data_IF_259239384910
#
_entry.id   IF_259239384910
#
_cell.length_a   1.000
_cell.length_b   1.000
_cell.length_c   1.000
_cell.angle_alpha   90.00
_cell.angle_beta   90.00
_cell.angle_gamma   90.00
#
_symmetry.space_group_name_H-M   'P 1'
#
loop_
_entity.id
_entity.type
_entity.pdbx_description
1 polymer ?
2 polymer ?
3 polymer ?
4 water ?
#
loop_
_entity_poly.entity_id
_entity_poly.type
_entity_poly.pdbx_seq_one_letter_code
_entity_poly.pdbx_strand_id
1 'polydeoxyribonucleotide' '(DA)(DA)(DA)(DA)(DA)(DC)(DG)(DT)(DC)(DA)(DA)(DC)(DA)(DT)(DT)(DT)(DT)(DA)(DT)(DA)(DA)(DA)(DA)(DA)(DA)(DG)(DT)(DC)(DT)(DT)(DG)(DC)(DA)(DA)(DA)(DA)(DA)(DG)(DT)(DT)(DA)' ?
2 'polydeoxyribonucleotide' '(DT)(DA)(DA)(DC)(DT)(DT)(DT)(DT)(DT)(DG)(DC)(DA)(DA)(DG)(DA)(DC)(DT)(DT)(DT)(DT)(DT)(DT)(DA)(DT)(DA)(DA)(DA)(DA)(DT)(DG)(DT)(DT)(DG)(DA)(DC)(DG)(DT)(DT)(DT)(DT)(DT)' ?
#
# COMPACT_ATOMS: atom_id res chain seq x y z
N UNK C 1 18.60 5.91 31.26
CA UNK C 1 17.73 6.93 30.64
C UNK C 1 16.45 6.81 31.44
N UNK C 2 15.33 7.05 30.78
CA UNK C 2 14.04 6.95 31.44
C UNK C 2 13.87 8.01 32.51
N UNK C 3 13.09 9.03 32.20
CA UNK C 3 12.85 10.12 33.13
C UNK C 3 12.21 9.61 34.42
N UNK C 4 12.04 10.53 35.36
CA UNK C 4 11.46 10.25 36.66
C UNK C 4 10.05 9.67 36.59
N UNK C 5 9.33 9.92 35.49
CA UNK C 5 7.96 9.43 35.38
C UNK C 5 7.82 8.15 34.59
N UNK C 6 8.91 7.72 33.95
CA UNK C 6 8.89 6.47 33.20
C UNK C 6 8.96 6.61 31.68
N UNK C 7 9.45 7.73 31.20
CA UNK C 7 9.51 7.91 29.76
C UNK C 7 10.91 7.76 29.19
N UNK C 8 10.98 7.01 28.08
CA UNK C 8 12.24 6.79 27.40
C UNK C 8 12.24 7.64 26.15
N UNK C 9 12.99 8.73 26.15
CA UNK C 9 13.02 9.57 24.96
C UNK C 9 13.93 8.95 23.93
N UNK C 10 14.73 8.00 24.38
CA UNK C 10 15.65 7.30 23.49
C UNK C 10 15.10 5.87 23.38
N UNK C 11 14.22 5.67 22.41
CA UNK C 11 13.55 4.41 22.18
C UNK C 11 14.37 3.13 22.28
N UNK C 12 15.59 3.15 21.72
CA UNK C 12 16.47 2.00 21.76
C UNK C 12 16.55 1.39 23.16
N UNK C 13 16.60 2.25 24.18
CA UNK C 13 16.71 1.80 25.56
C UNK C 13 15.40 1.45 26.26
N UNK C 14 14.28 1.58 25.56
CA UNK C 14 13.00 1.29 26.18
C UNK C 14 12.78 -0.11 26.71
N UNK C 15 11.81 -0.21 27.62
CA UNK C 15 11.44 -1.48 28.21
C UNK C 15 10.01 -1.74 27.81
N UNK C 16 9.47 -0.84 27.00
CA UNK C 16 8.11 -0.98 26.52
C UNK C 16 8.31 -1.41 25.09
N UNK C 17 7.96 -2.65 24.80
CA UNK C 17 8.17 -3.18 23.48
C UNK C 17 7.03 -4.04 23.07
N UNK C 18 6.82 -4.12 21.77
CA UNK C 18 5.76 -4.93 21.27
C UNK C 18 6.28 -5.62 20.04
N UNK C 19 5.83 -6.84 19.77
CA UNK C 19 6.28 -7.53 18.58
C UNK C 19 5.21 -8.41 18.01
N UNK C 20 5.16 -8.48 16.69
CA UNK C 20 4.17 -9.31 16.03
C UNK C 20 4.88 -10.55 15.52
N UNK C 21 6.05 -10.84 16.08
CA UNK C 21 6.81 -12.01 15.67
C UNK C 21 7.75 -11.76 14.49
N UNK C 22 7.46 -10.73 13.71
CA UNK C 22 8.28 -10.37 12.56
C UNK C 22 8.89 -9.00 12.82
N UNK C 23 8.06 -8.11 13.30
CA UNK C 23 8.44 -6.75 13.56
C UNK C 23 8.33 -6.42 15.02
N UNK C 24 9.26 -5.61 15.51
CA UNK C 24 9.26 -5.19 16.89
C UNK C 24 9.28 -3.66 16.95
N UNK C 25 8.36 -3.10 17.74
CA UNK C 25 8.25 -1.66 17.92
C UNK C 25 8.59 -1.31 19.36
N UNK C 26 9.38 -0.26 19.54
CA UNK C 26 9.75 0.20 20.87
C UNK C 26 8.95 1.47 21.12
N UNK C 27 8.51 1.67 22.36
CA UNK C 27 7.74 2.85 22.73
C UNK C 27 8.38 3.57 23.87
N UNK C 28 8.06 4.85 24.02
CA UNK C 28 8.62 5.66 25.06
C UNK C 28 7.84 5.56 26.36
N UNK C 29 6.64 4.99 26.30
CA UNK C 29 5.84 4.87 27.52
C UNK C 29 4.87 3.70 27.53
N UNK C 30 4.55 3.22 28.72
CA UNK C 30 3.61 2.13 28.82
C UNK C 30 2.29 2.63 28.23
N UNK C 31 2.00 3.91 28.47
CA UNK C 31 0.76 4.51 27.98
C UNK C 31 0.62 4.28 26.49
N UNK C 32 1.72 4.45 25.77
CA UNK C 32 1.70 4.25 24.32
C UNK C 32 1.68 2.77 23.96
N UNK C 33 2.43 1.97 24.71
CA UNK C 33 2.47 0.53 24.45
C UNK C 33 1.08 -0.05 24.50
N UNK C 34 0.33 0.31 25.53
CA UNK C 34 -1.03 -0.21 25.68
C UNK C 34 -2.01 0.47 24.73
N UNK C 35 -1.73 1.73 24.43
CA UNK C 35 -2.60 2.44 23.53
C UNK C 35 -2.47 1.65 22.24
N UNK C 36 -1.24 1.26 21.90
CA UNK C 36 -1.02 0.50 20.69
C UNK C 36 -1.54 -0.92 20.75
N UNK C 37 -1.33 -1.63 21.84
CA UNK C 37 -1.81 -3.01 21.91
C UNK C 37 -3.30 -3.12 22.15
N UNK C 38 -3.87 -2.08 22.74
CA UNK C 38 -5.28 -2.08 23.03
C UNK C 38 -6.15 -1.75 21.83
N UNK C 39 -5.70 -0.82 20.99
CA UNK C 39 -6.53 -0.45 19.86
C UNK C 39 -6.10 -0.74 18.44
N UNK C 40 -5.04 -1.54 18.27
CA UNK C 40 -4.57 -1.82 16.92
C UNK C 40 -5.58 -2.61 16.11
N UNK C 41 -6.26 -3.57 16.73
CA UNK C 41 -7.26 -4.35 16.02
C UNK C 41 -8.39 -3.43 15.54
N UNK C 42 -8.80 -2.49 16.38
CA UNK C 42 -9.86 -1.58 15.98
C UNK C 42 -9.37 -0.74 14.84
N UNK C 43 -8.17 -0.20 15.02
CA UNK C 43 -7.57 0.65 14.00
C UNK C 43 -7.57 -0.03 12.64
N UNK C 44 -7.30 -1.33 12.62
CA UNK C 44 -7.29 -2.07 11.36
C UNK C 44 -8.65 -2.02 10.70
N UNK C 45 -9.71 -2.22 11.47
CA UNK C 45 -11.07 -2.18 10.94
C UNK C 45 -11.29 -0.85 10.24
N UNK C 46 -11.09 0.22 11.01
CA UNK C 46 -11.26 1.58 10.52
C UNK C 46 -10.30 1.91 9.38
N UNK C 47 -9.14 1.27 9.37
CA UNK C 47 -8.16 1.53 8.32
C UNK C 47 -8.63 0.97 7.00
N UNK C 48 -9.05 -0.29 7.01
CA UNK C 48 -9.54 -0.97 5.83
C UNK C 48 -10.73 -0.24 5.18
N UNK C 49 -11.60 0.37 5.98
CA UNK C 49 -12.74 1.09 5.40
C UNK C 49 -12.23 2.27 4.59
N UNK C 50 -11.55 3.20 5.25
CA UNK C 50 -11.00 4.35 4.55
C UNK C 50 -10.35 3.95 3.22
N UNK C 51 -9.46 2.96 3.26
CA UNK C 51 -8.78 2.51 2.04
C UNK C 51 -9.68 1.92 0.99
N UNK C 52 -10.72 1.19 1.41
CA UNK C 52 -11.63 0.60 0.44
C UNK C 52 -12.44 1.67 -0.29
N UNK C 53 -12.56 2.85 0.32
CA UNK C 53 -13.30 3.92 -0.32
C UNK C 53 -12.37 4.64 -1.30
N UNK C 54 -11.11 4.28 -1.30
CA UNK C 54 -10.16 4.90 -2.21
C UNK C 54 -9.80 3.91 -3.32
N UNK C 55 -9.67 2.65 -2.95
CA UNK C 55 -9.33 1.64 -3.94
C UNK C 55 -9.61 0.23 -3.43
N UNK C 56 -9.92 -0.66 -4.35
CA UNK C 56 -10.20 -2.04 -4.02
C UNK C 56 -9.05 -2.86 -4.57
N UNK C 57 -8.34 -3.56 -3.69
CA UNK C 57 -7.18 -4.35 -4.10
C UNK C 57 -7.21 -5.74 -3.48
N UNK C 58 -6.45 -6.68 -4.06
CA UNK C 58 -6.41 -8.04 -3.54
C UNK C 58 -5.41 -8.11 -2.37
N UNK C 59 -5.28 -7.03 -1.60
CA UNK C 59 -4.29 -7.01 -0.52
C UNK C 59 -4.78 -6.93 0.92
N UNK C 60 -3.97 -7.47 1.83
CA UNK C 60 -4.25 -7.45 3.24
C UNK C 60 -3.40 -6.32 3.76
N UNK C 61 -4.03 -5.19 4.02
CA UNK C 61 -3.30 -4.00 4.46
C UNK C 61 -3.14 -3.87 5.95
N UNK C 62 -3.31 -4.97 6.67
CA UNK C 62 -3.23 -4.85 8.10
C UNK C 62 -1.89 -4.36 8.63
N UNK C 63 -0.79 -4.97 8.22
CA UNK C 63 0.52 -4.55 8.68
C UNK C 63 0.69 -3.05 8.41
N UNK C 64 0.27 -2.60 7.24
CA UNK C 64 0.38 -1.20 6.91
C UNK C 64 -0.43 -0.36 7.88
N UNK C 65 -1.52 -0.94 8.38
CA UNK C 65 -2.36 -0.22 9.33
C UNK C 65 -1.56 -0.12 10.62
N UNK C 66 -0.87 -1.21 10.94
CA UNK C 66 -0.06 -1.28 12.15
C UNK C 66 1.08 -0.28 12.17
N UNK C 67 1.67 0.05 11.03
CA UNK C 67 2.76 1.01 11.04
C UNK C 67 2.19 2.41 11.21
N UNK C 68 1.07 2.64 10.54
CA UNK C 68 0.40 3.92 10.60
C UNK C 68 -0.07 4.13 12.05
N UNK C 69 -0.62 3.09 12.65
CA UNK C 69 -1.07 3.21 14.03
C UNK C 69 0.15 3.47 14.90
N UNK C 70 1.20 2.68 14.69
CA UNK C 70 2.39 2.88 15.47
C UNK C 70 2.79 4.33 15.36
N UNK C 71 3.05 4.80 14.15
CA UNK C 71 3.46 6.18 13.92
C UNK C 71 2.55 7.24 14.53
N UNK C 72 1.25 6.96 14.58
CA UNK C 72 0.32 7.92 15.16
C UNK C 72 0.32 7.92 16.68
N UNK C 73 0.65 6.78 17.28
CA UNK C 73 0.64 6.69 18.74
C UNK C 73 1.95 7.09 19.41
N UNK C 74 3.08 6.71 18.81
CA UNK C 74 4.37 7.05 19.40
C UNK C 74 4.72 8.47 19.01
N UNK C 75 4.49 9.43 19.91
CA UNK C 75 4.78 10.82 19.60
C UNK C 75 6.24 11.19 19.80
N UNK C 76 6.95 10.42 20.60
CA UNK C 76 8.35 10.72 20.86
C UNK C 76 9.35 10.04 19.94
N UNK C 77 8.89 9.49 18.81
CA UNK C 77 9.83 8.86 17.90
C UNK C 77 9.39 7.64 17.12
N UNK C 78 10.36 6.96 16.52
CA UNK C 78 10.13 5.76 15.74
C UNK C 78 11.37 4.88 15.76
N UNK C 79 11.23 3.68 16.31
CA UNK C 79 12.34 2.77 16.33
C UNK C 79 11.76 1.38 16.21
N UNK C 80 12.25 0.60 15.25
CA UNK C 80 11.72 -0.73 15.05
C UNK C 80 12.78 -1.74 14.64
N UNK C 81 12.43 -3.02 14.73
CA UNK C 81 13.33 -4.08 14.32
C UNK C 81 12.59 -4.94 13.34
N UNK C 82 13.34 -5.52 12.43
CA UNK C 82 12.76 -6.42 11.46
C UNK C 82 13.55 -7.69 11.63
N UNK C 83 12.93 -8.68 12.27
CA UNK C 83 13.55 -9.97 12.54
C UNK C 83 14.91 -9.87 13.21
N UNK C 84 15.02 -8.95 14.18
CA UNK C 84 16.29 -8.81 14.88
C UNK C 84 17.18 -7.65 14.45
N UNK C 85 17.05 -7.18 13.22
CA UNK C 85 17.88 -6.07 12.79
C UNK C 85 17.21 -4.71 13.02
N UNK C 86 18.03 -3.67 12.99
CA UNK C 86 17.51 -2.35 13.15
C UNK C 86 16.80 -2.09 11.86
N UNK C 87 15.57 -1.60 11.94
CA UNK C 87 14.80 -1.34 10.75
C UNK C 87 14.35 0.10 10.63
N UNK C 88 14.48 0.67 9.44
CA UNK C 88 14.03 2.03 9.24
C UNK C 88 12.58 2.01 8.82
N UNK C 89 11.99 3.20 8.83
CA UNK C 89 10.61 3.40 8.44
C UNK C 89 10.37 2.78 7.05
N UNK C 90 11.19 3.14 6.08
CA UNK C 90 11.04 2.61 4.73
C UNK C 90 11.23 1.11 4.73
N UNK C 91 12.13 0.61 5.56
CA UNK C 91 12.36 -0.83 5.60
C UNK C 91 11.17 -1.59 6.17
N UNK C 92 10.47 -0.99 7.12
CA UNK C 92 9.31 -1.66 7.68
C UNK C 92 8.17 -1.61 6.67
N UNK C 93 8.16 -0.56 5.86
CA UNK C 93 7.13 -0.43 4.85
C UNK C 93 7.34 -1.41 3.71
N UNK C 94 8.59 -1.78 3.46
CA UNK C 94 8.87 -2.74 2.40
C UNK C 94 8.31 -4.09 2.87
N UNK C 95 8.61 -4.43 4.12
CA UNK C 95 8.11 -5.66 4.71
C UNK C 95 6.58 -5.70 4.60
N UNK C 96 5.96 -4.53 4.77
CA UNK C 96 4.51 -4.41 4.74
C UNK C 96 3.95 -4.64 3.36
N UNK C 97 4.76 -4.38 2.35
CA UNK C 97 4.32 -4.59 0.98
C UNK C 97 4.39 -6.06 0.69
N UNK C 98 5.55 -6.65 0.99
CA UNK C 98 5.73 -8.07 0.75
C UNK C 98 4.66 -8.83 1.51
N UNK C 99 4.33 -8.39 2.70
CA UNK C 99 3.36 -9.14 3.47
C UNK C 99 1.89 -8.87 3.18
N UNK C 100 1.55 -7.84 2.42
CA UNK C 100 0.14 -7.63 2.17
C UNK C 100 -0.45 -8.61 1.15
N UNK C 101 0.39 -9.48 0.60
CA UNK C 101 -0.09 -10.47 -0.35
C UNK C 101 -0.64 -11.63 0.47
N UNK C 102 -0.30 -11.67 1.76
CA UNK C 102 -0.76 -12.74 2.63
C UNK C 102 -2.12 -12.41 3.27
N UNK C 103 -3.08 -13.35 3.14
CA UNK C 103 -4.46 -13.26 3.65
C UNK C 103 -4.62 -13.00 5.14
N UNK C 104 -3.87 -13.72 5.97
CA UNK C 104 -3.98 -13.54 7.41
C UNK C 104 -2.97 -12.56 7.98
N UNK C 105 -3.17 -12.18 9.24
CA UNK C 105 -2.31 -11.21 9.87
C UNK C 105 -1.80 -11.67 11.23
N UNK C 106 -0.52 -11.43 11.46
CA UNK C 106 0.08 -11.79 12.73
C UNK C 106 -0.50 -10.80 13.73
N UNK C 107 -0.71 -11.22 14.97
CA UNK C 107 -1.24 -10.30 15.98
C UNK C 107 -0.06 -9.73 16.73
N UNK C 108 -0.31 -8.75 17.60
CA UNK C 108 0.78 -8.19 18.36
C UNK C 108 0.78 -8.63 19.80
N UNK C 109 1.88 -8.34 20.48
CA UNK C 109 2.01 -8.72 21.86
C UNK C 109 3.15 -8.01 22.50
N UNK C 110 3.03 -7.79 23.79
CA UNK C 110 4.12 -7.17 24.52
C UNK C 110 5.17 -8.27 24.63
N UNK C 111 6.43 -7.90 24.71
CA UNK C 111 7.50 -8.88 24.86
C UNK C 111 8.58 -8.21 25.70
N UNK C 112 9.33 -9.00 26.46
CA UNK C 112 10.32 -8.37 27.30
C UNK C 112 11.40 -7.63 26.52
N UNK C 113 12.07 -6.73 27.22
CA UNK C 113 13.12 -5.93 26.66
C UNK C 113 14.16 -6.89 26.08
N UNK C 114 14.65 -6.58 24.88
CA UNK C 114 15.65 -7.39 24.18
C UNK C 114 16.75 -8.07 25.00
N UNK C 115 17.76 -7.29 25.38
CA UNK C 115 18.93 -7.75 26.13
C UNK C 115 20.18 -7.35 25.35
N UNK C 116 21.09 -6.63 26.03
CA UNK C 116 22.32 -6.11 25.46
C UNK C 116 22.87 -6.82 24.22
N UNK C 117 22.84 -8.16 24.23
CA UNK C 117 23.30 -8.92 23.09
C UNK C 117 22.47 -8.62 21.85
N UNK C 118 21.20 -9.02 21.93
CA UNK C 118 20.23 -8.80 20.86
C UNK C 118 20.27 -7.35 20.41
N UNK C 119 20.55 -6.46 21.35
CA UNK C 119 20.61 -5.04 21.04
C UNK C 119 21.86 -4.69 20.23
N UNK C 120 23.04 -5.04 20.77
CA UNK C 120 24.29 -4.77 20.05
C UNK C 120 24.24 -5.37 18.65
N UNK C 121 23.57 -6.53 18.58
CA UNK C 121 23.38 -7.30 17.35
C UNK C 121 22.54 -6.56 16.31
N UNK C 122 21.45 -5.94 16.76
CA UNK C 122 20.58 -5.19 15.86
C UNK C 122 21.27 -3.91 15.37
N UNK C 123 22.09 -3.33 16.24
CA UNK C 123 22.86 -2.11 15.94
C UNK C 123 22.09 -0.78 16.14
N UNK D 1 -18.94 -8.16 -33.92
CA UNK D 1 -17.94 -7.74 -32.90
C UNK D 1 -18.21 -6.30 -32.48
N UNK D 2 -17.85 -5.38 -33.39
CA UNK D 2 -18.04 -3.95 -33.18
C UNK D 2 -19.50 -3.62 -33.52
N UNK D 3 -20.19 -2.88 -32.66
CA UNK D 3 -21.57 -2.54 -32.94
C UNK D 3 -21.56 -1.62 -34.16
N UNK D 4 -22.73 -1.16 -34.59
CA UNK D 4 -22.79 -0.26 -35.73
C UNK D 4 -22.06 0.98 -35.26
N UNK D 5 -22.48 1.48 -34.10
CA UNK D 5 -21.90 2.67 -33.48
C UNK D 5 -20.42 2.51 -33.14
N UNK D 6 -19.94 1.27 -33.14
CA UNK D 6 -18.54 1.04 -32.86
C UNK D 6 -18.19 0.77 -31.41
N UNK D 7 -18.95 -0.10 -30.75
CA UNK D 7 -18.67 -0.44 -29.36
C UNK D 7 -18.27 -1.90 -29.30
N UNK D 8 -17.22 -2.18 -28.52
CA UNK D 8 -16.74 -3.54 -28.38
C UNK D 8 -17.12 -4.09 -27.03
N UNK D 9 -18.22 -4.83 -26.98
CA UNK D 9 -18.66 -5.41 -25.73
C UNK D 9 -17.68 -6.50 -25.34
N UNK D 10 -16.87 -6.91 -26.31
CA UNK D 10 -15.84 -7.91 -26.12
C UNK D 10 -14.47 -7.24 -26.16
N UNK D 11 -14.11 -6.57 -25.08
CA UNK D 11 -12.83 -5.86 -24.99
C UNK D 11 -11.64 -6.63 -25.54
N UNK D 12 -11.70 -7.93 -25.46
CA UNK D 12 -10.61 -8.75 -25.94
C UNK D 12 -10.34 -8.49 -27.44
N UNK D 13 -11.37 -8.09 -28.18
CA UNK D 13 -11.20 -7.84 -29.60
C UNK D 13 -11.40 -6.37 -30.01
N UNK D 14 -11.08 -5.46 -29.10
CA UNK D 14 -11.25 -4.03 -29.36
C UNK D 14 -10.05 -3.36 -30.02
N UNK D 15 -10.28 -2.21 -30.65
CA UNK D 15 -9.21 -1.48 -31.31
C UNK D 15 -8.90 -0.24 -30.47
N UNK D 16 -9.72 0.02 -29.46
CA UNK D 16 -9.51 1.15 -28.57
C UNK D 16 -8.56 0.68 -27.47
N UNK D 17 -7.28 0.99 -27.64
CA UNK D 17 -6.27 0.56 -26.71
C UNK D 17 -5.33 1.64 -26.19
N UNK D 18 -5.12 1.64 -24.88
CA UNK D 18 -4.22 2.59 -24.25
C UNK D 18 -3.12 1.76 -23.62
N UNK D 19 -1.90 2.30 -23.61
CA UNK D 19 -0.79 1.57 -23.03
C UNK D 19 0.26 2.47 -22.40
N UNK D 20 1.04 1.91 -21.47
CA UNK D 20 2.09 2.67 -20.81
C UNK D 20 3.40 1.92 -21.03
N UNK D 21 3.42 1.07 -22.06
CA UNK D 21 4.57 0.24 -22.46
C UNK D 21 4.75 -1.00 -21.58
N UNK D 22 4.25 -0.94 -20.35
CA UNK D 22 4.37 -2.08 -19.45
C UNK D 22 3.08 -2.87 -19.48
N UNK D 23 1.96 -2.16 -19.40
CA UNK D 23 0.66 -2.79 -19.44
C UNK D 23 -0.19 -2.07 -20.47
N UNK D 24 -1.24 -2.72 -20.89
CA UNK D 24 -2.10 -2.13 -21.88
C UNK D 24 -3.56 -2.34 -21.53
N UNK D 25 -4.31 -1.25 -21.54
CA UNK D 25 -5.72 -1.32 -21.22
C UNK D 25 -6.59 -1.27 -22.47
N UNK D 26 -7.56 -2.18 -22.52
CA UNK D 26 -8.48 -2.26 -23.66
C UNK D 26 -9.80 -1.64 -23.29
N UNK D 27 -10.26 -0.69 -24.11
CA UNK D 27 -11.53 -0.06 -23.84
C UNK D 27 -12.59 -0.57 -24.80
N UNK D 28 -13.85 -0.37 -24.40
CA UNK D 28 -14.96 -0.84 -25.20
C UNK D 28 -15.41 0.23 -26.19
N UNK D 29 -15.03 1.48 -25.93
CA UNK D 29 -15.44 2.57 -26.80
C UNK D 29 -14.50 3.75 -26.74
N UNK D 30 -14.15 4.29 -27.90
CA UNK D 30 -13.25 5.43 -27.96
C UNK D 30 -13.57 6.49 -26.90
N UNK D 31 -14.85 6.66 -26.57
CA UNK D 31 -15.20 7.63 -25.56
C UNK D 31 -14.49 7.26 -24.25
N UNK D 32 -14.69 6.04 -23.78
CA UNK D 32 -14.04 5.61 -22.55
C UNK D 32 -12.53 5.69 -22.72
N UNK D 33 -12.03 5.32 -23.89
CA UNK D 33 -10.60 5.37 -24.12
C UNK D 33 -10.03 6.76 -23.88
N UNK D 34 -10.76 7.79 -24.29
CA UNK D 34 -10.28 9.17 -24.13
C UNK D 34 -10.62 9.75 -22.76
N UNK D 35 -11.70 9.29 -22.16
CA UNK D 35 -12.09 9.77 -20.84
C UNK D 35 -10.91 9.41 -19.94
N UNK D 36 -10.33 8.25 -20.21
CA UNK D 36 -9.18 7.75 -19.47
C UNK D 36 -7.93 8.56 -19.76
N UNK D 37 -7.49 8.56 -21.02
CA UNK D 37 -6.29 9.31 -21.41
C UNK D 37 -6.34 10.80 -21.04
N UNK D 38 -7.54 11.36 -21.01
CA UNK D 38 -7.67 12.76 -20.68
C UNK D 38 -7.83 13.04 -19.19
N UNK D 39 -8.26 12.05 -18.42
CA UNK D 39 -8.45 12.28 -16.99
C UNK D 39 -7.56 11.60 -15.96
N UNK D 40 -6.60 10.78 -16.39
CA UNK D 40 -5.76 10.06 -15.44
C UNK D 40 -4.72 10.86 -14.67
N UNK D 41 -3.95 11.70 -15.36
CA UNK D 41 -2.94 12.50 -14.69
C UNK D 41 -3.54 13.28 -13.54
N UNK D 42 -4.81 13.64 -13.68
CA UNK D 42 -5.52 14.37 -12.63
C UNK D 42 -5.99 13.41 -11.54
N UNK D 43 -6.29 12.18 -11.93
CA UNK D 43 -6.76 11.20 -10.98
C UNK D 43 -5.63 10.85 -10.02
N UNK D 44 -4.40 10.85 -10.54
CA UNK D 44 -3.26 10.53 -9.71
C UNK D 44 -3.12 11.51 -8.56
N UNK D 45 -3.42 12.78 -8.82
CA UNK D 45 -3.35 13.79 -7.77
C UNK D 45 -4.46 13.48 -6.77
N UNK D 46 -5.68 13.43 -7.28
CA UNK D 46 -6.83 13.15 -6.44
C UNK D 46 -6.57 11.88 -5.64
N UNK D 47 -6.08 10.84 -6.31
CA UNK D 47 -5.82 9.56 -5.67
C UNK D 47 -4.80 9.63 -4.53
N UNK D 48 -3.63 10.20 -4.80
CA UNK D 48 -2.62 10.29 -3.76
C UNK D 48 -3.07 11.18 -2.61
N UNK D 49 -3.86 12.21 -2.91
CA UNK D 49 -4.35 13.10 -1.87
C UNK D 49 -5.26 12.29 -0.96
N UNK D 50 -6.12 11.49 -1.58
CA UNK D 50 -7.06 10.67 -0.85
C UNK D 50 -6.33 9.58 -0.04
N UNK D 51 -5.40 8.85 -0.66
CA UNK D 51 -4.64 7.82 0.05
C UNK D 51 -3.81 8.44 1.17
N UNK D 52 -3.19 9.58 0.89
CA UNK D 52 -2.36 10.27 1.86
C UNK D 52 -3.06 10.58 3.18
N UNK D 53 -4.39 10.65 3.16
CA UNK D 53 -5.15 10.94 4.37
C UNK D 53 -5.31 9.71 5.25
N UNK D 54 -5.19 8.54 4.63
CA UNK D 54 -5.32 7.30 5.37
C UNK D 54 -3.96 6.97 5.93
N UNK D 55 -2.96 7.06 5.06
CA UNK D 55 -1.60 6.75 5.46
C UNK D 55 -0.56 7.40 4.59
N UNK D 56 0.57 7.74 5.20
CA UNK D 56 1.69 8.33 4.50
C UNK D 56 2.62 7.15 4.28
N UNK D 57 3.16 7.03 3.08
CA UNK D 57 4.08 5.94 2.80
C UNK D 57 5.14 6.42 1.84
N UNK D 58 6.23 5.66 1.74
CA UNK D 58 7.28 6.07 0.83
C UNK D 58 6.97 5.73 -0.64
N UNK D 59 5.77 5.21 -0.90
CA UNK D 59 5.43 4.76 -2.25
C UNK D 59 4.76 5.72 -3.24
N UNK D 60 4.94 5.40 -4.51
CA UNK D 60 4.39 6.15 -5.63
C UNK D 60 3.24 5.28 -6.12
N UNK D 61 2.01 5.62 -5.74
CA UNK D 61 0.85 4.81 -6.11
C UNK D 61 0.09 5.14 -7.40
N UNK D 62 0.69 5.96 -8.25
CA UNK D 62 0.07 6.33 -9.51
C UNK D 62 -0.53 5.16 -10.28
N UNK D 63 0.26 4.11 -10.51
CA UNK D 63 -0.25 2.95 -11.23
C UNK D 63 -1.51 2.40 -10.59
N UNK D 64 -1.51 2.31 -9.27
CA UNK D 64 -2.68 1.81 -8.59
C UNK D 64 -3.79 2.79 -8.90
N UNK D 65 -3.46 4.08 -8.95
CA UNK D 65 -4.47 5.08 -9.30
C UNK D 65 -4.91 4.77 -10.73
N UNK D 66 -3.94 4.46 -11.59
CA UNK D 66 -4.20 4.11 -12.98
C UNK D 66 -5.12 2.91 -13.14
N UNK D 67 -4.91 1.87 -12.33
CA UNK D 67 -5.74 0.68 -12.42
C UNK D 67 -7.12 1.02 -11.91
N UNK D 68 -7.16 1.77 -10.82
CA UNK D 68 -8.43 2.15 -10.21
C UNK D 68 -9.24 2.98 -11.19
N UNK D 69 -8.59 3.98 -11.78
CA UNK D 69 -9.27 4.84 -12.74
C UNK D 69 -9.83 4.01 -13.89
N UNK D 70 -9.00 3.14 -14.46
CA UNK D 70 -9.43 2.30 -15.57
C UNK D 70 -10.74 1.59 -15.23
N UNK D 71 -10.78 1.01 -14.04
CA UNK D 71 -11.94 0.29 -13.56
C UNK D 71 -13.21 1.12 -13.47
N UNK D 72 -13.05 2.42 -13.24
CA UNK D 72 -14.22 3.28 -13.13
C UNK D 72 -14.63 3.90 -14.47
N UNK D 73 -13.71 3.93 -15.44
CA UNK D 73 -14.05 4.52 -16.73
C UNK D 73 -14.58 3.47 -17.69
N UNK D 74 -13.91 2.33 -17.77
CA UNK D 74 -14.35 1.27 -18.65
C UNK D 74 -15.51 0.54 -17.97
N UNK D 75 -16.72 0.99 -18.28
CA UNK D 75 -17.93 0.45 -17.69
C UNK D 75 -18.51 -0.83 -18.30
N UNK D 76 -17.91 -1.34 -19.36
CA UNK D 76 -18.44 -2.54 -20.01
C UNK D 76 -17.49 -3.73 -19.90
N UNK D 77 -16.58 -3.67 -18.94
CA UNK D 77 -15.64 -4.77 -18.75
C UNK D 77 -14.27 -4.37 -18.22
N UNK D 78 -13.37 -5.35 -18.17
CA UNK D 78 -12.00 -5.15 -17.70
C UNK D 78 -11.10 -6.14 -18.43
N UNK D 79 -10.22 -5.63 -19.27
CA UNK D 79 -9.31 -6.48 -20.01
C UNK D 79 -7.98 -5.79 -20.10
N UNK D 80 -6.91 -6.54 -19.89
CA UNK D 80 -5.58 -5.95 -19.90
C UNK D 80 -4.48 -6.91 -20.24
N UNK D 81 -3.39 -6.33 -20.70
CA UNK D 81 -2.19 -7.07 -21.06
C UNK D 81 -1.09 -6.52 -20.18
N UNK D 82 -0.17 -7.42 -19.84
CA UNK D 82 0.98 -7.07 -19.04
C UNK D 82 2.18 -7.60 -19.80
N UNK D 83 2.99 -6.68 -20.31
CA UNK D 83 4.17 -7.04 -21.08
C UNK D 83 3.86 -8.10 -22.13
N UNK D 84 2.76 -7.92 -22.85
CA UNK D 84 2.40 -8.86 -23.91
C UNK D 84 1.39 -9.95 -23.61
N UNK D 85 1.34 -10.40 -22.36
CA UNK D 85 0.42 -11.46 -21.99
C UNK D 85 -0.88 -10.93 -21.40
N UNK D 86 -1.95 -11.72 -21.52
CA UNK D 86 -3.23 -11.32 -20.96
C UNK D 86 -2.94 -11.30 -19.47
N UNK D 87 -3.50 -10.35 -18.75
CA UNK D 87 -3.24 -10.25 -17.33
C UNK D 87 -4.51 -10.24 -16.51
N UNK D 88 -4.59 -11.10 -15.50
CA UNK D 88 -5.77 -11.11 -14.66
C UNK D 88 -5.78 -9.80 -13.91
N UNK D 89 -6.88 -9.53 -13.26
CA UNK D 89 -7.00 -8.31 -12.50
C UNK D 89 -5.91 -8.37 -11.41
N UNK D 90 -5.78 -9.52 -10.77
CA UNK D 90 -4.78 -9.69 -9.72
C UNK D 90 -3.36 -9.51 -10.22
N UNK D 91 -3.07 -9.94 -11.44
CA UNK D 91 -1.70 -9.78 -11.91
C UNK D 91 -1.35 -8.31 -12.22
N UNK D 92 -2.33 -7.55 -12.70
CA UNK D 92 -2.07 -6.15 -12.97
C UNK D 92 -1.73 -5.48 -11.63
N UNK D 93 -2.44 -5.87 -10.57
CA UNK D 93 -2.19 -5.28 -9.25
C UNK D 93 -0.83 -5.68 -8.70
N UNK D 94 -0.43 -6.93 -8.94
CA UNK D 94 0.88 -7.40 -8.48
C UNK D 94 1.90 -6.43 -9.06
N UNK D 95 1.73 -6.14 -10.35
CA UNK D 95 2.63 -5.24 -11.05
C UNK D 95 2.57 -3.86 -10.43
N UNK D 96 1.37 -3.39 -10.12
CA UNK D 96 1.24 -2.06 -9.56
C UNK D 96 1.93 -2.04 -8.22
N UNK D 97 2.04 -3.22 -7.62
CA UNK D 97 2.68 -3.35 -6.33
C UNK D 97 4.17 -3.11 -6.46
N UNK D 98 4.79 -3.71 -7.47
CA UNK D 98 6.21 -3.55 -7.70
C UNK D 98 6.54 -2.09 -8.00
N UNK D 99 6.02 -1.57 -9.10
CA UNK D 99 6.32 -0.20 -9.46
C UNK D 99 6.11 0.82 -8.34
N UNK D 100 5.48 0.40 -7.24
CA UNK D 100 5.26 1.31 -6.11
C UNK D 100 6.60 1.81 -5.57
N UNK D 101 7.63 1.00 -5.75
CA UNK D 101 8.96 1.34 -5.27
C UNK D 101 9.82 2.00 -6.34
N UNK D 102 9.16 2.67 -7.28
CA UNK D 102 9.85 3.37 -8.36
C UNK D 102 9.38 4.82 -8.38
N UNK D 103 10.32 5.77 -8.26
CA UNK D 103 10.05 7.20 -8.24
C UNK D 103 9.28 7.85 -9.39
N UNK D 104 9.59 7.47 -10.63
CA UNK D 104 8.88 8.07 -11.76
C UNK D 104 7.68 7.25 -12.17
N UNK D 105 6.81 7.86 -12.96
CA UNK D 105 5.62 7.18 -13.42
C UNK D 105 5.53 7.16 -14.94
N UNK D 106 5.16 6.00 -15.47
CA UNK D 106 4.99 5.86 -16.91
C UNK D 106 3.70 6.58 -17.29
N UNK D 107 3.72 7.28 -18.41
CA UNK D 107 2.54 7.97 -18.86
C UNK D 107 1.81 7.09 -19.87
N UNK D 108 0.52 7.34 -20.04
CA UNK D 108 -0.25 6.54 -20.98
C UNK D 108 -0.44 7.17 -22.35
N UNK D 109 -0.76 6.35 -23.32
CA UNK D 109 -0.98 6.85 -24.67
C UNK D 109 -1.75 5.84 -25.51
N UNK D 110 -2.58 6.35 -26.41
CA UNK D 110 -3.35 5.49 -27.28
C UNK D 110 -2.42 4.77 -28.25
N UNK D 111 -2.81 3.57 -28.66
CA UNK D 111 -2.01 2.81 -29.60
C UNK D 111 -2.97 2.02 -30.48
N UNK D 112 -2.45 1.11 -31.31
CA UNK D 112 -3.34 0.34 -32.18
C UNK D 112 -3.08 -1.17 -32.19
N UNK D 113 -4.06 -1.92 -31.70
CA UNK D 113 -4.02 -3.39 -31.61
C UNK D 113 -2.61 -3.99 -31.68
#
# INVERSE_FOLDING_TARGET
PKTQRGIYHNLKESEYVASNTDVTFFFSSELYLNKFLDGYQEYRKKFNKKIERVAVTPWNMDMLADITFYSEVEKRGFHAWLKGDNATWREVHVYALRIMTKPNTLDWSRIQKPRLRERRKSM
PKTQRGIYHNLKESEYVASNTDVTFFFSSELYLNKFLDGYQEYRKKFNKKIERVAVTPWNMDMLADITFYSEVEKRGFHAWLKGDNATWREVHVYALRIMTKPNTLDWSRIQKPRLRERRKSM
#
